data_IF_332726286973
#
_entry.id   IF_332726286973
#
_cell.length_a   1.000
_cell.length_b   1.000
_cell.length_c   1.000
_cell.angle_alpha   90.00
_cell.angle_beta   90.00
_cell.angle_gamma   90.00
#
_symmetry.space_group_name_H-M   'P 1'
#
loop_
_entity.id
_entity.type
_entity.pdbx_description
1 polymer ?
#
# COMPACT_ATOMS: atom_id res chain seq x y z
N UNK A 1 14.02 29.24 3.17
CA UNK A 1 13.97 28.09 1.77
C UNK A 1 14.19 26.43 2.70
N UNK A 2 15.41 26.26 2.69
CA UNK A 2 16.08 24.84 3.35
C UNK A 2 15.11 24.33 4.61
N UNK A 3 15.24 25.61 5.65
CA UNK A 3 14.32 24.94 6.47
C UNK A 3 12.82 24.62 6.25
N UNK A 4 12.27 25.59 5.88
CA UNK A 4 10.92 25.27 5.06
C UNK A 4 10.62 23.86 4.30
N UNK A 5 11.48 23.90 3.49
CA UNK A 5 11.84 22.27 2.41
C UNK A 5 11.83 21.54 3.49
N UNK A 6 12.74 21.52 4.69
CA UNK A 6 12.41 20.24 5.82
C UNK A 6 11.35 19.87 6.52
N UNK A 7 10.49 21.12 6.75
CA UNK A 7 9.17 20.95 7.41
C UNK A 7 8.68 20.08 7.14
N UNK A 8 8.45 20.71 5.20
CA UNK A 8 7.39 19.72 4.51
C UNK A 8 7.87 18.45 4.11
N UNK A 9 8.78 18.61 3.98
CA UNK A 9 9.44 16.98 4.14
C UNK A 9 8.83 15.97 5.09
N UNK A 10 8.87 16.66 6.42
CA UNK A 10 9.00 16.25 7.68
C UNK A 10 7.60 15.63 7.58
N UNK A 11 6.22 16.66 7.39
CA UNK A 11 5.01 16.72 7.19
C UNK A 11 4.59 15.78 6.70
N UNK A 12 4.95 15.75 4.96
CA UNK A 12 4.78 14.90 3.70
C UNK A 12 4.96 13.38 3.97
N UNK A 13 6.32 12.84 4.82
CA UNK A 13 6.72 11.58 5.32
C UNK A 13 5.87 10.86 6.40
N UNK A 14 5.54 12.13 7.75
CA UNK A 14 4.29 11.91 8.48
C UNK A 14 3.17 10.92 7.87
N UNK A 15 2.50 11.95 7.13
CA UNK A 15 1.23 11.05 6.22
C UNK A 15 1.41 9.83 5.05
N UNK A 16 2.59 10.16 4.46
CA UNK A 16 2.96 9.02 3.64
C UNK A 16 3.25 7.90 4.13
N UNK A 17 4.90 7.90 4.86
CA UNK A 17 5.28 6.81 5.54
C UNK A 17 4.28 5.97 6.90
N UNK A 18 3.23 7.49 7.28
CA UNK A 18 2.09 6.65 8.58
C UNK A 18 1.02 6.06 7.43
N UNK A 19 0.85 6.30 6.18
CA UNK A 19 -0.40 5.13 5.46
C UNK A 19 0.31 4.14 4.98
N UNK A 20 1.60 4.69 4.94
CA UNK A 20 1.91 3.28 3.96
C UNK A 20 1.98 2.18 4.88
N UNK A 21 2.42 2.79 6.46
CA UNK A 21 2.83 1.61 7.77
C UNK A 21 1.59 1.09 8.13
N UNK A 22 0.38 1.56 8.05
CA UNK A 22 -0.58 1.14 8.81
C UNK A 22 -1.90 0.26 7.53
N UNK A 23 -1.48 0.42 6.24
CA UNK A 23 -2.14 -0.23 5.04
C UNK A 23 -2.32 -2.08 5.50
N UNK A 24 -1.47 -2.47 5.80
CA UNK A 24 -1.85 -3.95 6.11
C UNK A 24 -2.80 -4.16 6.95
N UNK A 25 -3.28 -3.32 8.71
CA UNK A 25 -4.27 -3.28 9.38
C UNK A 25 -5.20 -2.88 8.80
N UNK A 26 -5.61 -1.60 7.80
CA UNK A 26 -6.48 -1.13 7.06
C UNK A 26 -7.02 -2.30 5.93
N UNK A 27 -6.36 -3.05 5.09
CA UNK A 27 -6.88 -4.25 4.50
C UNK A 27 -7.70 -5.18 5.16
N UNK A 28 -6.53 -5.55 6.25
CA UNK A 28 -7.49 -6.60 7.75
C UNK A 28 -8.84 -6.14 7.71
N UNK A 29 -8.92 -4.69 8.10
CA UNK A 29 -9.84 -4.16 9.04
C UNK A 29 -11.10 -4.76 7.99
N UNK A 30 -10.54 -4.13 6.73
CA UNK A 30 -11.76 -4.21 5.49
C UNK A 30 -12.39 -5.60 5.23
N UNK A 31 -11.32 -6.34 5.56
CA UNK A 31 -11.64 -7.92 4.96
C UNK A 31 -12.53 -8.40 6.14
N UNK A 32 -12.93 -7.80 7.50
CA UNK A 32 -13.73 -8.29 8.68
C UNK A 32 -12.58 -9.33 9.22
N UNK A 33 -11.95 -9.06 9.34
CA UNK A 33 -10.79 -9.70 9.99
C UNK A 33 -10.09 -9.15 11.46
N UNK A 34 -9.67 -7.76 11.37
CA UNK A 34 -9.74 -6.67 12.22
C UNK A 34 -8.38 -7.39 12.99
N UNK A 35 -7.39 -7.43 11.71
CA UNK A 35 -5.78 -7.84 12.52
C UNK A 35 -5.88 -9.35 13.40
N UNK A 36 -6.77 -10.54 13.27
CA UNK A 36 -6.95 -11.22 13.58
C UNK A 36 -6.07 -12.43 12.40
N UNK A 37 -5.17 -13.10 12.98
CA UNK A 37 -4.76 -13.81 11.51
C UNK A 37 -5.48 -15.56 11.62
N UNK A 38 -6.23 -15.39 12.78
CA UNK A 38 -7.02 -16.81 12.20
C UNK A 38 -7.83 -17.03 11.70
N UNK A 39 -9.12 -15.66 12.03
CA UNK A 39 -9.87 -15.36 10.55
C UNK A 39 -9.65 -15.19 9.35
N UNK A 40 -8.18 -14.22 9.20
CA UNK A 40 -7.98 -13.78 7.93
C UNK A 40 -7.34 -15.32 7.25
N UNK A 41 -6.46 -16.17 7.69
CA UNK A 41 -6.60 -17.74 7.58
C UNK A 41 -8.09 -18.45 7.22
N UNK A 42 -8.69 -18.11 7.88
CA UNK A 42 -10.63 -18.48 7.77
C UNK A 42 -11.00 -18.45 6.50
N UNK A 43 -11.05 -17.06 6.64
CA UNK A 43 -11.55 -16.67 4.70
C UNK A 43 -10.92 -16.98 4.01
N UNK A 44 -9.79 -17.44 3.87
CA UNK A 44 -8.71 -17.45 2.70
C UNK A 44 -9.49 -18.93 2.54
N UNK A 45 -9.06 -19.82 3.74
CA UNK A 45 -9.65 -21.52 3.35
C UNK A 45 -11.44 -21.14 2.89
N UNK A 46 -11.96 -20.40 3.19
CA UNK A 46 -13.15 -20.25 2.56
C UNK A 46 -13.52 -20.14 1.14
N UNK A 47 -12.27 -19.11 0.57
CA UNK A 47 -12.33 -18.74 -0.77
C UNK A 47 -11.91 -20.32 -1.69
N UNK A 48 -10.58 -20.50 -1.00
CA UNK A 48 -10.13 -22.49 -1.58
C UNK A 48 -11.55 -23.13 -1.37
N UNK A 49 -12.18 -23.37 -0.62
CA UNK A 49 -12.86 -24.21 -0.97
C UNK A 49 -14.09 -24.11 -1.84
N UNK A 50 -14.72 -22.62 -1.85
CA UNK A 50 -15.54 -21.93 -3.12
C UNK A 50 -14.74 -22.21 -4.32
N UNK A 51 -13.49 -21.91 -4.43
CA UNK A 51 -12.84 -21.83 -5.87
C UNK A 51 -12.83 -23.31 -6.13
N UNK A 52 -12.50 -24.72 -5.65
CA UNK A 52 -12.41 -25.92 -5.58
C UNK A 52 -13.93 -26.29 -6.15
N UNK A 53 -15.12 -25.92 -5.33
CA UNK A 53 -16.11 -26.23 -5.70
C UNK A 53 -17.31 -25.70 -6.87
N UNK A 54 -16.71 -24.43 -7.58
CA UNK A 54 -16.97 -23.60 -8.95
C UNK A 54 -16.25 -24.41 -9.65
N UNK A 55 -14.64 -25.03 -9.55
CA UNK A 55 -14.00 -25.96 -10.90
C UNK A 55 -14.29 -27.57 -10.55
N UNK A 56 -15.26 -27.68 -9.82
CA UNK A 56 -15.75 -28.91 -9.87
C UNK A 56 -16.98 -28.78 -10.99
N UNK A 57 -18.22 -28.37 -10.19
CA UNK A 57 -19.21 -27.53 -11.29
C UNK A 57 -19.02 -27.51 -12.85
N UNK A 58 -17.88 -26.79 -13.13
CA UNK A 58 -17.18 -26.29 -14.45
C UNK A 58 -16.80 -27.71 -15.20
N UNK A 59 -16.19 -28.48 -14.47
CA UNK A 59 -15.90 -30.04 -15.08
C UNK A 59 -17.18 -30.86 -15.46
N UNK A 60 -18.34 -31.14 -14.22
CA UNK A 60 -19.73 -31.13 -14.58
C UNK A 60 -20.18 -30.59 -15.98
N UNK A 61 -19.44 -29.61 -16.52
CA UNK A 61 -20.53 -28.84 -17.86
C UNK A 61 -21.14 -28.15 -17.02
N UNK A 62 -21.50 -27.35 -16.06
CA UNK A 62 -22.42 -26.66 -15.40
C UNK A 62 -22.08 -25.29 -15.21
N UNK A 63 -23.03 -24.41 -16.30
CA UNK A 63 -22.38 -22.68 -16.62
C UNK A 63 -22.83 -21.73 -15.50
N UNK A 64 -21.98 -21.80 -14.58
CA UNK A 64 -21.85 -21.27 -13.37
C UNK A 64 -22.44 -19.73 -13.48
N UNK A 65 -21.91 -18.99 -14.71
CA UNK A 65 -22.45 -17.96 -14.56
C UNK A 65 -23.86 -17.26 -14.91
N UNK A 66 -24.81 -18.77 -15.02
CA UNK A 66 -26.28 -18.45 -15.28
C UNK A 66 -26.54 -19.24 -14.45
N UNK A 67 -25.98 -19.27 -13.69
CA UNK A 67 -27.00 -20.18 -12.41
C UNK A 67 -27.63 -19.67 -11.44
N UNK A 68 -28.73 -19.56 -11.18
CA UNK A 68 -29.16 -19.41 -10.26
C UNK A 68 -29.47 -19.57 -8.91
N UNK A 69 -28.76 -20.57 -8.70
CA UNK A 69 -28.53 -20.97 -6.94
C UNK A 69 -27.87 -20.18 -6.44
N UNK A 70 -28.63 -19.88 -5.00
CA UNK A 70 -27.98 -18.65 -4.44
C UNK A 70 -26.38 -18.97 -3.62
N UNK A 71 -26.13 -20.55 -3.56
CA UNK A 71 -24.79 -21.08 -2.72
C UNK A 71 -24.03 -20.75 -4.52
N UNK A 72 -23.73 -20.90 -5.38
CA UNK A 72 -23.12 -20.44 -6.24
C UNK A 72 -22.75 -18.90 -6.75
N UNK A 73 -24.12 -18.13 -6.26
CA UNK A 73 -23.82 -17.14 -5.95
C UNK A 73 -23.03 -16.13 -5.17
N UNK A 74 -23.38 -16.59 -4.06
CA UNK A 74 -22.59 -16.46 -2.57
C UNK A 74 -20.90 -17.02 -2.55
N UNK A 75 -20.91 -17.92 -3.56
CA UNK A 75 -19.23 -18.53 -3.49
C UNK A 75 -18.46 -17.65 -4.69
N UNK A 76 -19.54 -17.48 -5.44
CA UNK A 76 -18.70 -16.40 -6.77
C UNK A 76 -18.48 -14.97 -5.98
N UNK A 77 -19.68 -14.40 -5.33
CA UNK A 77 -19.25 -12.81 -4.18
C UNK A 77 -18.33 -13.13 -3.42
N UNK A 78 -18.05 -14.22 -2.58
CA UNK A 78 -17.08 -14.37 -1.97
C UNK A 78 -15.61 -14.52 -2.73
N UNK A 79 -15.18 -15.15 -4.18
CA UNK A 79 -14.29 -15.13 -5.07
C UNK A 79 -13.73 -14.05 -5.10
N UNK A 80 -14.87 -13.27 -5.71
CA UNK A 80 -14.63 -11.55 -6.34
C UNK A 80 -14.29 -10.92 -5.46
N UNK A 81 -14.67 -10.66 -4.19
CA UNK A 81 -14.86 -9.50 -3.19
C UNK A 81 -13.28 -9.42 -2.35
N UNK A 82 -12.73 -11.35 -2.30
CA UNK A 82 -11.58 -11.33 -1.18
C UNK A 82 -10.47 -11.62 -2.41
N UNK A 83 -9.85 -9.85 -1.83
CA UNK A 83 -8.24 -10.13 -2.60
C UNK A 83 -7.47 -11.02 -2.72
N UNK A 84 -6.82 -11.18 -3.72
CA UNK A 84 -5.45 -12.35 -3.57
C UNK A 84 -4.82 -12.43 -2.37
N UNK A 85 -4.30 -13.63 -1.76
CA UNK A 85 -3.68 -13.51 -0.07
C UNK A 85 -2.23 -13.02 -0.74
N UNK A 86 -1.78 -13.08 -1.39
CA UNK A 86 -0.27 -12.66 -1.51
C UNK A 86 -0.16 -11.22 -1.75
N UNK A 87 -0.92 -10.56 -2.51
CA UNK A 87 -1.24 -8.93 -2.89
C UNK A 87 -1.51 -8.30 -1.32
N UNK A 88 -2.39 -9.10 -0.34
CA UNK A 88 -2.14 -9.11 0.81
C UNK A 88 -0.64 -8.72 1.69
N UNK A 89 -0.53 -9.53 1.52
CA UNK A 89 1.02 -10.11 2.37
C UNK A 89 2.37 -8.48 1.88
N UNK A 90 2.12 -8.96 0.53
CA UNK A 90 2.96 -7.89 -0.48
C UNK A 90 2.55 -6.67 0.29
N UNK A 91 1.58 -6.10 0.02
CA UNK A 91 1.06 -4.76 -0.02
C UNK A 91 1.60 -4.35 1.86
N UNK A 92 1.11 -5.25 2.36
CA UNK A 92 1.52 -5.19 4.30
C UNK A 92 3.07 -4.97 4.09
N UNK A 93 4.21 -6.16 3.80
CA UNK A 93 5.63 -5.76 3.88
C UNK A 93 5.72 -4.75 3.64
N UNK A 94 5.44 -4.40 2.20
CA UNK A 94 6.02 -3.32 1.40
C UNK A 94 6.03 -2.17 1.92
N UNK A 95 4.41 -1.85 2.28
CA UNK A 95 4.33 -0.59 3.15
C UNK A 95 5.09 -0.83 4.44
N UNK A 96 5.42 -1.65 5.13
CA UNK A 96 6.03 -1.26 6.36
C UNK A 96 7.86 -1.02 5.58
N UNK A 97 8.10 -1.31 4.59
CA UNK A 97 9.49 -1.30 3.99
C UNK A 97 9.12 0.26 3.42
N UNK A 98 8.28 0.92 3.02
CA UNK A 98 8.22 2.00 2.45
C UNK A 98 8.83 2.97 3.30
N UNK A 99 7.66 2.65 4.62
CA UNK A 99 8.16 3.76 5.96
C UNK A 99 9.16 3.21 6.51
N UNK A 100 10.12 2.66 6.59
CA UNK A 100 11.37 2.36 6.91
C UNK A 100 12.29 2.97 5.91
N UNK A 101 11.90 2.81 4.90
CA UNK A 101 13.25 3.50 3.88
C UNK A 101 12.97 5.15 3.42
N UNK A 102 11.51 5.72 3.09
CA UNK A 102 11.45 6.79 3.48
C UNK A 102 11.58 7.62 5.28
N UNK A 103 11.47 7.09 6.09
CA UNK A 103 12.04 7.84 7.11
C UNK A 103 13.94 7.58 7.23
N UNK A 104 14.85 6.54 6.64
CA UNK A 104 16.29 6.87 6.18
C UNK A 104 16.57 8.04 5.28
N UNK A 105 15.31 8.41 4.27
CA UNK A 105 15.53 9.34 3.76
C UNK A 105 15.28 11.10 4.44
N UNK A 106 14.65 10.54 5.70
CA UNK A 106 14.52 12.02 5.96
C UNK A 106 15.86 12.17 6.61
N UNK A 107 16.36 11.47 7.72
CA UNK A 107 17.48 11.36 8.27
C UNK A 107 18.69 11.58 7.60
N UNK A 108 18.98 10.94 6.02
CA UNK A 108 19.73 11.35 5.14
C UNK A 108 19.42 13.09 4.78
N UNK A 109 18.72 13.80 4.51
CA UNK A 109 18.33 15.19 4.38
C UNK A 109 18.65 16.01 5.72
N UNK A 110 18.45 15.75 6.54
CA UNK A 110 19.45 16.23 7.87
C UNK A 110 20.91 16.25 8.01
N UNK A 111 21.06 15.15 7.25
CA UNK A 111 22.41 15.26 7.68
C UNK A 111 23.57 15.50 6.38
N UNK A 112 22.87 16.17 5.43
CA UNK A 112 23.32 16.85 3.87
C UNK A 112 23.88 15.43 3.30
N UNK A 113 23.41 14.24 3.52
CA UNK A 113 24.41 13.26 2.76
C UNK A 113 23.58 13.43 1.05
N UNK A 114 24.27 13.21 -0.02
CA UNK A 114 24.46 12.88 -0.97
C UNK A 114 23.51 12.10 -1.50
N UNK A 115 23.76 10.89 -0.45
CA UNK A 115 22.57 9.34 -0.64
C UNK A 115 21.35 9.69 -0.92
N UNK A 116 20.74 10.86 -0.12
CA UNK A 116 19.39 11.50 -0.49
C UNK A 116 18.66 11.48 -1.01
N UNK A 117 19.24 11.98 -2.79
CA UNK A 117 19.17 12.00 -3.98
C UNK A 117 18.07 10.40 -4.80
N UNK A 118 19.01 9.60 -4.30
CA UNK A 118 19.08 8.47 -4.36
C UNK A 118 17.99 6.99 -3.92
N UNK A 119 17.81 7.29 -2.59
CA UNK A 119 16.42 7.08 -1.67
C UNK A 119 15.40 7.96 -2.09
N UNK A 120 15.48 9.19 -2.42
CA UNK A 120 13.90 9.48 -2.77
C UNK A 120 13.44 8.73 -4.15
N UNK A 121 14.64 8.56 -4.77
CA UNK A 121 14.01 8.09 -6.10
C UNK A 121 13.45 6.34 -5.60
N UNK A 122 13.94 5.94 -5.04
CA UNK A 122 14.13 4.66 -3.83
C UNK A 122 11.98 4.73 -3.87
N UNK A 123 12.34 5.68 -2.63
CA UNK A 123 11.10 6.19 -2.16
C UNK A 123 10.02 5.77 -3.09
N UNK A 124 10.13 7.06 -4.26
CA UNK A 124 9.11 6.93 -5.01
C UNK A 124 8.77 5.18 -6.24
N UNK A 125 9.63 4.88 -6.39
CA UNK A 125 9.43 3.83 -7.19
C UNK A 125 8.76 2.60 -6.21
N UNK A 126 8.95 2.44 -5.12
CA UNK A 126 8.66 1.56 -4.01
C UNK A 126 7.01 2.42 -3.82
N UNK A 127 6.68 2.76 -4.00
CA UNK A 127 5.36 3.92 -3.77
C UNK A 127 4.99 3.65 -4.38
N UNK A 128 5.13 3.52 -5.80
CA UNK A 128 4.11 3.60 -6.92
C UNK A 128 3.86 1.94 -6.91
N UNK A 129 4.73 1.14 -6.63
CA UNK A 129 4.55 -0.26 -6.60
C UNK A 129 3.32 -0.65 -5.76
N UNK A 130 4.00 -0.10 -4.22
CA UNK A 130 2.52 -0.13 -3.10
C UNK A 130 1.30 -0.21 -4.06
N UNK A 131 1.35 1.00 -4.79
CA UNK A 131 -0.06 1.79 -5.26
C UNK A 131 -0.64 0.64 -6.11
N UNK A 132 0.20 -0.17 -7.37
CA UNK A 132 -0.45 -0.69 -8.02
C UNK A 132 -0.52 -2.49 -7.65
N UNK A 133 -0.02 -3.12 -6.51
CA UNK A 133 -0.28 -4.06 -5.82
C UNK A 133 -1.29 -3.62 -4.82
N UNK A 134 -1.88 -2.58 -4.30
CA UNK A 134 -2.65 -2.98 -3.44
C UNK A 134 -4.05 -3.00 -4.04
N UNK A 135 -4.91 -4.01 -3.55
CA UNK A 135 -6.49 -4.42 -3.88
C UNK A 135 -7.44 -3.36 -3.68
N UNK A 136 -8.17 -3.01 -4.68
CA UNK A 136 -9.19 -2.39 -4.61
C UNK A 136 -10.56 -3.10 -3.82
N UNK A 137 -10.38 -2.56 -2.65
CA UNK A 137 -11.85 -3.64 -1.92
C UNK A 137 -12.98 -2.29 -1.92
N UNK A 138 -13.87 -2.65 -2.39
CA UNK A 138 -15.18 -2.17 -2.20
C UNK A 138 -15.86 -2.02 -0.61
N UNK A 139 -16.21 -0.96 -0.29
CA UNK A 139 -17.58 -1.21 0.91
C UNK A 139 -17.96 -1.77 0.86
N UNK A 140 -17.72 -2.71 1.58
CA UNK A 140 -18.82 -3.65 2.53
C UNK A 140 -19.02 -2.99 3.73
N UNK A 141 -19.89 -3.90 4.70
CA UNK A 141 -20.06 -3.58 5.70
C UNK A 141 -19.47 -2.62 7.05
N UNK A 142 -18.04 -2.84 6.31
CA UNK A 142 -17.47 -2.03 7.34
C UNK A 142 -16.37 -0.78 6.69
N UNK A 143 -16.51 0.25 8.41
CA UNK A 143 -16.21 1.57 8.01
C UNK A 143 -14.85 1.84 7.98
N UNK A 144 -14.16 1.71 7.11
CA UNK A 144 -12.75 2.40 6.78
C UNK A 144 -12.12 3.05 5.35
N UNK A 145 -11.32 3.89 5.33
CA UNK A 145 -11.10 4.11 3.97
C UNK A 145 -10.60 2.56 2.95
N UNK A 146 -10.83 2.91 1.90
CA UNK A 146 -10.72 2.14 0.62
C UNK A 146 -8.88 1.90 0.80
N UNK A 147 -8.22 0.35 0.82
CA UNK A 147 -6.68 0.68 0.80
C UNK A 147 -6.17 1.39 -0.66
N UNK A 148 -6.82 0.94 -1.76
CA UNK A 148 -6.56 1.64 -2.93
C UNK A 148 -6.23 3.12 -3.01
N UNK A 149 -7.07 3.73 -1.91
CA UNK A 149 -7.44 5.34 -1.83
C UNK A 149 -5.76 5.66 -0.54
N UNK A 150 -5.75 4.62 0.45
CA UNK A 150 -4.45 4.81 1.06
C UNK A 150 -3.18 5.31 0.47
N UNK A 151 -3.35 3.74 -0.16
CA UNK A 151 -2.18 3.70 -0.85
C UNK A 151 -1.47 4.52 -1.82
N UNK A 152 -2.49 5.64 -2.51
CA UNK A 152 -2.82 6.59 -3.54
C UNK A 152 -2.15 7.98 -2.24
N UNK A 153 -2.81 7.77 -1.02
CA UNK A 153 -2.48 9.39 -0.52
C UNK A 153 -0.92 9.51 0.19
N UNK A 154 -0.71 7.97 0.40
CA UNK A 154 0.57 7.75 0.40
C UNK A 154 1.82 8.12 -0.62
N UNK A 155 1.66 8.19 -1.61
CA UNK A 155 2.45 7.61 -3.07
C UNK A 155 2.53 9.18 -3.71
N UNK A 156 1.47 10.30 -3.16
CA UNK A 156 1.21 11.35 -3.42
C UNK A 156 2.12 12.46 -2.41
N UNK A 157 2.07 12.03 -1.00
CA UNK A 157 2.57 12.23 0.38
C UNK A 157 3.81 12.15 0.05
N UNK A 158 4.66 10.71 -0.65
CA UNK A 158 6.08 10.33 -0.44
C UNK A 158 6.71 11.25 -1.84
N UNK A 159 5.93 11.62 -2.88
CA UNK A 159 6.40 11.63 -3.83
C UNK A 159 6.99 13.23 -3.50
N UNK A 160 5.96 14.15 -2.88
CA UNK A 160 6.55 15.34 -2.09
C UNK A 160 7.37 15.65 -1.05
N UNK A 161 6.97 14.98 -0.09
CA UNK A 161 8.55 13.95 0.89
C UNK A 161 9.66 14.28 0.01
N UNK A 162 9.96 13.31 -1.36
CA UNK A 162 10.90 13.16 -1.87
C UNK A 162 11.59 14.64 -2.53
N UNK A 163 10.94 15.08 -3.52
CA UNK A 163 10.96 16.65 -4.06
C UNK A 163 11.36 17.04 -2.80
N UNK A 164 10.78 17.94 -1.75
CA UNK A 164 11.32 18.46 -1.00
C UNK A 164 12.42 17.95 0.08
N UNK A 165 13.41 16.92 -0.24
CA UNK A 165 14.30 16.15 0.27
C UNK A 165 15.52 16.53 -0.76
N UNK A 166 14.99 16.29 -2.07
CA UNK A 166 16.16 16.64 -3.17
C UNK A 166 16.01 18.07 -3.38
N UNK A 167 15.09 18.94 -3.11
CA UNK A 167 15.44 20.53 -2.98
C UNK A 167 16.20 21.09 -1.88
N UNK A 168 16.22 20.33 -0.27
CA UNK A 168 16.50 20.92 0.51
C UNK A 168 18.18 20.36 0.68
N UNK A 169 18.30 19.34 -0.29
CA UNK A 169 20.19 19.07 -0.70
C UNK A 169 20.17 19.84 -2.04
N UNK A 170 20.16 20.31 -3.14
CA UNK A 170 20.52 21.56 -3.81
C UNK A 170 20.37 22.68 -3.01
N UNK A 171 19.76 23.10 -2.13
CA UNK A 171 19.67 24.46 -1.59
C UNK A 171 21.31 24.28 -0.57
N UNK A 172 21.49 23.10 0.20
CA UNK A 172 22.32 23.31 0.50
C UNK A 172 24.06 23.55 -0.29
N UNK A 173 24.05 22.65 -1.40
CA UNK A 173 25.04 22.42 -2.42
C UNK A 173 25.12 24.00 -2.92
N UNK A 174 24.28 24.44 -3.16
CA UNK A 174 24.38 26.20 -3.80
C UNK A 174 24.99 26.97 -2.65
N UNK A 175 25.13 26.59 -1.17
CA UNK A 175 25.02 27.53 -0.16
C UNK A 175 26.92 27.26 0.03
N UNK A 176 27.40 26.14 0.02
CA UNK A 176 28.64 25.53 0.14
C UNK A 176 29.24 25.35 -0.83
N UNK A 177 28.76 25.92 -2.49
CA UNK A 177 29.61 26.19 -3.44
C UNK A 177 30.25 27.24 -3.57
N UNK A 178 31.57 28.02 -3.39
CA UNK A 178 32.00 28.98 -3.62
C UNK A 178 31.64 29.62 -5.11
N UNK A 179 31.21 30.88 -5.01
CA UNK A 179 31.28 31.20 -6.19
C UNK A 179 32.55 31.86 -6.93
N UNK A 180 32.54 31.12 -7.77
CA UNK A 180 33.90 31.07 -9.16
C UNK A 180 33.67 31.77 -10.12
#
# INVERSE_FOLDING_TARGET
MRVLALVFMVLAFLVGGGCAGILFKNIESRMGTDGDSQKTEEVYRLVENAQKQIEELKKQGIDITKSEDPQIKESLELIEKTPAKWKVDYAGKLGMLIALVAFVMVVLAFMKKELVTKISLLVVALSLTLWVITPDIEAGSYSGANPKAIALISLVALIIASGCAFMSYKLYLKKNTPAQ
#
